data_IF_748633123452
#
_entry.id   IF_748633123452
#
_cell.length_a   1.000
_cell.length_b   1.000
_cell.length_c   1.000
_cell.angle_alpha   90.00
_cell.angle_beta   90.00
_cell.angle_gamma   90.00
#
_symmetry.space_group_name_H-M   'P 1'
#
loop_
_entity.id
_entity.type
_entity.pdbx_description
1 polymer ?
#
# COMPACT_ATOMS: atom_id res chain seq x y z
N UNK A 1 9.20 -11.45 -24.14
CA UNK A 1 8.49 -10.64 -25.00
C UNK A 1 7.59 -10.34 -25.06
N UNK A 2 6.48 -11.03 -24.03
CA UNK A 2 5.12 -11.08 -24.03
C UNK A 2 4.82 -9.49 -23.00
N UNK A 3 5.83 -9.67 -22.47
CA UNK A 3 5.20 -8.11 -21.26
C UNK A 3 5.96 -7.07 -21.84
N UNK A 4 6.77 -7.28 -22.64
CA UNK A 4 7.53 -5.65 -23.81
C UNK A 4 5.91 -5.37 -24.64
N UNK A 5 6.07 -6.74 -25.17
CA UNK A 5 4.67 -6.71 -26.30
C UNK A 5 3.38 -5.89 -25.50
N UNK A 6 2.96 -6.29 -24.26
CA UNK A 6 2.23 -5.86 -23.73
C UNK A 6 1.86 -4.22 -23.19
N UNK A 7 3.14 -4.32 -23.06
CA UNK A 7 3.63 -2.96 -22.21
C UNK A 7 2.99 -1.90 -23.21
N UNK A 8 3.76 -2.15 -24.28
CA UNK A 8 3.93 -1.43 -25.73
C UNK A 8 2.25 -1.25 -26.62
N UNK A 9 1.58 -1.87 -25.92
CA UNK A 9 -0.11 -1.62 -27.14
C UNK A 9 -1.10 -1.11 -25.68
N UNK A 10 -0.56 -1.38 -24.36
CA UNK A 10 -1.59 -0.28 -23.41
C UNK A 10 -0.95 1.42 -23.48
N UNK A 11 -1.45 1.88 -23.61
CA UNK A 11 -1.58 3.61 -23.26
C UNK A 11 -1.76 4.11 -22.31
N UNK A 12 -2.84 3.68 -21.75
CA UNK A 12 -3.42 4.58 -20.78
C UNK A 12 -3.70 3.72 -19.36
N UNK A 13 -2.66 3.03 -18.74
CA UNK A 13 -2.91 1.81 -17.75
C UNK A 13 -1.50 1.73 -17.27
N UNK A 14 -1.36 1.92 -15.83
CA UNK A 14 -0.05 1.37 -14.91
C UNK A 14 -0.20 -0.06 -15.27
N UNK A 15 0.48 -0.69 -16.35
CA UNK A 15 0.71 -2.35 -16.11
C UNK A 15 1.34 -3.45 -15.18
N UNK A 16 2.71 -2.35 -14.30
CA UNK A 16 3.37 -3.00 -14.24
C UNK A 16 3.06 -3.15 -12.11
N UNK A 17 2.41 -4.13 -11.58
CA UNK A 17 2.91 -3.93 -10.22
C UNK A 17 3.24 -4.56 -9.54
N UNK A 18 3.17 -4.40 -8.22
CA UNK A 18 3.92 -5.23 -7.10
C UNK A 18 3.52 -5.59 -5.98
N UNK A 19 3.06 -6.81 -5.36
CA UNK A 19 2.03 -6.96 -4.58
C UNK A 19 3.19 -7.50 -3.19
N UNK A 20 3.64 -6.20 -2.59
CA UNK A 20 4.00 -6.45 -1.08
C UNK A 20 3.09 -7.41 -0.28
N UNK A 21 1.76 -7.41 -0.45
CA UNK A 21 1.34 -8.82 0.62
C UNK A 21 1.49 -10.20 0.37
N UNK A 22 1.80 -10.34 -0.38
CA UNK A 22 2.25 -11.34 -0.68
C UNK A 22 3.75 -11.52 0.09
N UNK A 23 4.45 -11.08 0.10
CA UNK A 23 5.78 -11.28 0.99
C UNK A 23 5.34 -10.67 2.51
N UNK A 24 4.82 -10.53 3.10
CA UNK A 24 3.90 -9.80 4.68
C UNK A 24 2.65 -10.94 4.62
N UNK A 25 2.61 -11.77 3.43
CA UNK A 25 1.75 -13.34 4.15
C UNK A 25 2.53 -13.98 4.23
N UNK A 26 3.51 -14.35 3.83
CA UNK A 26 4.73 -15.10 3.77
C UNK A 26 5.73 -14.95 5.17
N UNK A 27 5.79 -13.73 5.75
CA UNK A 27 6.09 -14.01 7.19
C UNK A 27 6.96 -12.62 7.33
N UNK A 28 7.36 -11.94 6.24
CA UNK A 28 7.95 -11.27 5.91
C UNK A 28 8.41 -9.85 6.78
N UNK A 29 9.51 -9.08 7.20
CA UNK A 29 9.12 -7.90 8.13
C UNK A 29 9.15 -6.61 7.25
N UNK A 30 8.66 -5.58 7.74
CA UNK A 30 8.47 -3.95 7.06
C UNK A 30 9.80 -4.25 5.97
N UNK A 31 11.19 -4.04 6.50
CA UNK A 31 12.41 -3.87 5.92
C UNK A 31 12.53 -4.58 4.63
N UNK A 32 12.15 -6.01 4.42
CA UNK A 32 12.23 -7.16 4.19
C UNK A 32 10.98 -7.19 2.62
N UNK A 33 9.94 -6.48 2.88
CA UNK A 33 9.04 -6.20 2.44
C UNK A 33 9.56 -5.34 1.33
N UNK A 34 10.05 -3.82 2.02
CA UNK A 34 10.45 -3.03 0.83
C UNK A 34 11.89 -3.33 0.16
N UNK A 35 12.29 -4.20 0.45
CA UNK A 35 13.71 -4.78 -0.05
C UNK A 35 13.52 -5.66 -1.13
N UNK A 36 12.30 -6.50 -1.05
CA UNK A 36 11.81 -7.59 -2.10
C UNK A 36 11.07 -6.26 -3.03
N UNK A 37 10.40 -5.64 -2.38
CA UNK A 37 9.43 -5.13 -3.43
C UNK A 37 10.07 -3.98 -4.92
N UNK A 38 11.53 -3.52 -3.95
CA UNK A 38 12.39 -2.36 -4.66
C UNK A 38 13.29 -3.26 -5.66
N UNK A 39 13.33 -4.64 -5.01
CA UNK A 39 13.99 -5.68 -5.90
C UNK A 39 13.22 -5.69 -7.39
N UNK A 40 12.18 -6.27 -7.28
CA UNK A 40 11.12 -6.96 -8.07
C UNK A 40 10.90 -5.22 -9.22
N UNK A 41 11.08 -4.15 -8.39
CA UNK A 41 10.45 -3.34 -9.45
C UNK A 41 12.50 -2.61 -10.37
N UNK A 42 13.28 -3.21 -9.51
CA UNK A 42 14.76 -2.90 -10.35
C UNK A 42 14.63 -3.82 -11.24
N UNK A 43 14.22 -5.24 -11.26
CA UNK A 43 14.01 -6.08 -12.31
C UNK A 43 12.85 -5.81 -13.32
N UNK A 44 12.15 -5.35 -13.41
CA UNK A 44 11.40 -4.40 -14.00
C UNK A 44 11.79 -3.20 -14.96
N UNK A 45 12.59 -2.55 -14.22
CA UNK A 45 13.38 -1.04 -15.20
C UNK A 45 14.61 -2.26 -15.89
N UNK A 46 15.41 -3.31 -15.55
CA UNK A 46 16.12 -3.87 -16.55
C UNK A 46 15.68 -4.27 -17.53
N UNK A 47 14.05 -5.08 -17.71
CA UNK A 47 13.56 -5.69 -18.78
C UNK A 47 12.77 -4.92 -19.61
N UNK A 48 12.52 -3.08 -18.85
CA UNK A 48 11.44 -2.19 -19.20
C UNK A 48 12.45 -0.95 -19.70
N UNK A 49 13.49 -0.96 -20.62
CA UNK A 49 14.20 0.43 -20.47
C UNK A 49 13.30 1.08 -20.78
N UNK A 50 13.49 2.41 -20.40
CA UNK A 50 12.52 4.03 -20.73
C UNK A 50 11.01 3.38 -20.21
N UNK A 51 10.73 2.91 -19.04
CA UNK A 51 9.68 2.76 -18.92
C UNK A 51 8.88 4.45 -18.06
N UNK A 52 8.23 4.59 -18.64
CA UNK A 52 7.47 5.94 -18.70
C UNK A 52 6.27 5.77 -17.71
N UNK A 53 5.87 4.44 -17.54
CA UNK A 53 4.32 4.80 -16.48
C UNK A 53 4.90 3.86 -15.42
N UNK A 54 3.84 4.73 -14.37
CA UNK A 54 4.01 4.59 -12.74
C UNK A 54 4.17 3.07 -12.71
N UNK A 55 5.13 2.70 -11.49
CA UNK A 55 4.44 1.37 -10.89
C UNK A 55 3.65 1.47 -9.69
N UNK A 56 2.69 0.22 -10.03
CA UNK A 56 1.57 0.61 -8.83
C UNK A 56 2.29 -1.11 -7.61
N UNK A 57 2.47 -0.33 -6.31
CA UNK A 57 2.81 -0.87 -5.45
C UNK A 57 1.13 -1.30 -4.41
N UNK A 58 1.18 -2.77 -4.26
CA UNK A 58 -0.34 -3.27 -3.70
C UNK A 58 0.39 -3.25 -2.09
N UNK A 59 0.59 -2.36 -0.90
CA UNK A 59 1.30 -2.64 0.22
C UNK A 59 0.18 -3.18 1.15
N UNK A 60 0.20 -4.33 1.65
CA UNK A 60 -0.85 -4.31 2.80
C UNK A 60 0.08 -4.08 4.31
N UNK A 61 -1.09 -3.28 5.23
CA UNK A 61 -1.04 -2.66 6.41
C UNK A 61 -1.27 -3.15 7.47
N UNK A 62 -0.53 -3.39 8.40
CA UNK A 62 -0.88 -4.23 9.50
C UNK A 62 -1.37 -2.96 10.54
N UNK A 63 -1.03 -4.04 12.27
CA UNK A 63 -1.30 -2.97 13.21
C UNK A 63 -0.51 -2.03 13.90
N UNK A 64 0.76 -2.36 13.40
CA UNK A 64 1.75 -1.35 14.15
C UNK A 64 1.92 0.01 13.34
N UNK A 65 0.93 0.71 13.93
CA UNK A 65 0.14 2.29 13.03
C UNK A 65 1.40 3.13 12.79
N UNK A 66 2.52 3.50 13.23
CA UNK A 66 3.53 4.02 13.07
C UNK A 66 4.40 3.71 12.12
N UNK A 67 4.52 2.26 12.20
CA UNK A 67 6.13 1.66 11.57
C UNK A 67 5.16 1.57 10.03
N UNK A 68 3.50 1.46 10.01
CA UNK A 68 3.26 1.36 9.09
C UNK A 68 2.86 2.76 8.04
N UNK A 69 2.70 3.86 9.15
CA UNK A 69 3.27 5.25 8.14
C UNK A 69 4.53 5.45 7.64
N UNK A 70 5.53 5.16 8.74
CA UNK A 70 6.79 5.13 8.34
C UNK A 70 7.15 3.94 6.94
N UNK A 71 6.94 3.12 6.79
CA UNK A 71 6.91 2.24 5.71
C UNK A 71 6.28 2.99 4.54
N UNK A 72 5.65 3.03 4.58
CA UNK A 72 4.64 4.08 3.02
C UNK A 72 5.54 5.13 2.95
N UNK A 73 6.02 5.70 3.77
CA UNK A 73 7.08 7.34 3.43
C UNK A 73 8.31 6.74 2.71
N UNK A 74 9.02 5.46 3.66
CA UNK A 74 9.96 5.22 3.32
C UNK A 74 10.48 4.31 1.48
N UNK A 75 8.74 3.92 1.02
CA UNK A 75 9.04 3.12 -0.08
C UNK A 75 8.74 3.99 -1.05
N UNK A 76 8.47 5.37 -0.82
CA UNK A 76 8.34 6.65 -2.06
C UNK A 76 9.56 6.36 -2.33
N UNK A 77 10.62 7.40 -1.10
CA UNK A 77 11.80 7.96 -0.86
C UNK A 77 12.89 6.69 -1.66
N UNK A 78 12.84 6.06 -1.43
CA UNK A 78 13.54 4.45 -2.05
C UNK A 78 13.37 4.41 -2.95
N UNK A 79 12.18 4.24 -3.44
CA UNK A 79 11.21 4.50 -5.28
C UNK A 79 12.09 5.21 -6.03
N UNK A 80 11.77 6.61 -5.43
CA UNK A 80 12.60 7.84 -6.22
C UNK A 80 14.22 7.65 -6.35
N UNK A 81 14.72 7.10 -5.12
CA UNK A 81 16.44 7.10 -5.30
C UNK A 81 16.57 5.89 -6.56
N UNK A 82 15.84 4.74 -6.73
CA UNK A 82 15.68 3.51 -7.81
C UNK A 82 15.49 4.31 -8.71
N UNK A 83 14.15 4.86 -9.46
CA UNK A 83 13.97 5.26 -10.41
C UNK A 83 15.06 6.48 -11.51
N UNK A 84 15.40 7.10 -10.19
CA UNK A 84 16.60 8.14 -10.26
C UNK A 84 18.24 7.71 -11.21
N UNK A 85 18.19 6.51 -10.71
CA UNK A 85 19.54 5.66 -10.80
C UNK A 85 19.38 4.96 -12.38
N UNK A 86 18.20 4.88 -12.55
CA UNK A 86 17.91 4.64 -14.50
C UNK A 86 17.66 5.71 -15.38
N UNK A 87 17.81 7.01 -14.74
CA UNK A 87 17.24 8.04 -15.27
C UNK A 87 15.76 8.28 -15.74
N UNK A 88 14.99 8.01 -15.01
CA UNK A 88 13.37 7.72 -15.27
C UNK A 88 12.60 8.59 -14.28
N UNK A 89 11.78 9.44 -14.66
CA UNK A 89 11.06 10.62 -14.08
C UNK A 89 9.66 10.00 -13.88
N UNK A 90 9.40 8.96 -12.70
CA UNK A 90 8.15 8.16 -12.53
C UNK A 90 7.77 8.23 -11.20
N UNK A 91 6.79 8.29 -10.83
CA UNK A 91 6.15 8.12 -9.48
C UNK A 91 5.67 6.62 -9.61
N UNK A 92 6.01 6.00 -8.28
CA UNK A 92 5.13 5.48 -8.06
C UNK A 92 3.47 5.45 -7.65
N UNK A 93 2.72 4.28 -7.60
CA UNK A 93 1.49 4.79 -6.92
C UNK A 93 1.42 3.46 -5.95
N UNK A 94 0.64 4.42 -4.54
CA UNK A 94 0.77 3.09 -3.34
C UNK A 94 -0.93 3.03 -3.48
N UNK A 95 -1.41 1.86 -3.76
CA UNK A 95 -2.34 0.98 -3.11
C UNK A 95 -2.33 0.40 -2.02
N UNK A 96 -2.89 0.77 -0.61
CA UNK A 96 -3.12 0.31 0.49
C UNK A 96 -4.27 -0.35 0.96
N UNK A 97 -4.42 -1.48 1.16
CA UNK A 97 -4.90 -2.71 1.54
C UNK A 97 -4.66 -3.53 3.24
N UNK A 98 -5.57 -3.59 4.19
CA UNK A 98 -5.39 -4.35 5.49
C UNK A 98 -5.10 -5.24 5.33
N UNK A 99 -3.90 -5.97 6.03
CA UNK A 99 -3.42 -7.51 5.92
C UNK A 99 -4.48 -7.82 6.65
N UNK A 100 -4.16 -9.29 6.42
CA UNK A 100 -4.89 -10.68 6.80
C UNK A 100 -4.28 -11.14 7.90
N UNK A 101 -3.01 -11.10 7.84
CA UNK A 101 -2.14 -11.88 8.65
C UNK A 101 -2.46 -11.34 10.46
N UNK A 102 -2.97 -10.16 11.24
CA UNK A 102 -3.80 -10.12 12.06
C UNK A 102 -5.08 -10.23 12.48
N UNK A 103 -5.76 -10.55 11.69
CA UNK A 103 -7.19 -10.68 11.62
C UNK A 103 -7.70 -12.38 12.47
N UNK A 104 -8.86 -11.94 13.32
CA UNK A 104 -8.68 -12.77 14.22
C UNK A 104 -10.22 -13.73 13.86
N UNK A 105 -10.59 -14.75 13.74
CA UNK A 105 -11.57 -15.75 13.37
C UNK A 105 -12.54 -15.67 15.15
N UNK A 106 -11.85 -15.87 15.99
CA UNK A 106 -12.36 -16.22 17.49
C UNK A 106 -13.65 -14.66 18.09
N UNK A 107 -13.22 -13.57 18.40
CA UNK A 107 -13.62 -12.28 18.19
C UNK A 107 -13.34 -11.86 17.03
N UNK A 108 -14.28 -12.11 16.35
CA UNK A 108 -14.26 -11.36 14.62
C UNK A 108 -14.58 -9.70 14.01
N UNK A 109 -15.34 -9.19 15.25
CA UNK A 109 -15.67 -7.94 15.19
C UNK A 109 -14.89 -6.88 16.11
N UNK A 110 -13.88 -7.37 16.02
CA UNK A 110 -12.25 -6.62 16.80
C UNK A 110 -11.87 -6.12 15.17
N UNK A 111 -12.02 -6.74 14.63
CA UNK A 111 -11.48 -6.97 13.02
C UNK A 111 -11.93 -5.58 12.61
N UNK A 112 -13.04 -5.32 12.91
CA UNK A 112 -13.71 -3.66 12.58
C UNK A 112 -12.99 -2.42 12.92
N UNK A 113 -12.67 -2.91 14.35
CA UNK A 113 -11.54 -1.49 14.47
C UNK A 113 -10.45 -1.70 14.34
N UNK A 114 -9.58 -3.15 13.83
CA UNK A 114 -8.10 -3.10 13.07
C UNK A 114 -8.28 -2.79 11.65
N UNK A 115 -9.14 -3.39 10.54
CA UNK A 115 -9.36 -2.20 9.57
C UNK A 115 -9.12 -1.08 9.39
N UNK A 116 -9.95 -0.34 10.77
CA UNK A 116 -10.18 1.05 11.12
C UNK A 116 -8.58 1.78 10.75
N UNK A 117 -8.26 1.42 12.03
CA UNK A 117 -6.66 1.77 12.14
C UNK A 117 -5.57 1.93 10.87
N UNK A 118 -5.62 0.84 10.38
CA UNK A 118 -4.77 0.25 9.46
C UNK A 118 -5.32 1.35 8.20
N UNK A 119 -6.23 1.57 7.68
CA UNK A 119 -6.95 2.58 6.84
C UNK A 119 -6.12 4.30 7.59
N UNK A 120 -6.00 4.38 8.39
CA UNK A 120 -6.23 5.39 8.82
C UNK A 120 -3.98 5.70 8.86
N UNK A 121 -3.60 4.68 9.25
CA UNK A 121 -2.00 4.84 9.23
C UNK A 121 -2.00 4.84 7.23
N UNK A 122 -2.49 4.48 6.53
CA UNK A 122 -2.35 4.03 5.21
C UNK A 122 -2.74 5.48 4.68
N UNK A 123 -3.62 5.93 4.95
CA UNK A 123 -3.70 7.45 5.05
C UNK A 123 -2.60 8.40 5.31
N UNK A 124 -2.54 8.59 6.36
CA UNK A 124 -1.53 9.13 7.13
C UNK A 124 0.05 8.80 6.44
N UNK A 125 0.20 7.53 5.76
CA UNK A 125 1.43 7.68 5.34
C UNK A 125 1.32 7.80 3.99
N UNK A 126 0.49 8.49 3.57
CA UNK A 126 0.88 8.94 2.00
C UNK A 126 0.34 8.09 0.97
N UNK A 127 -0.75 6.78 0.80
CA UNK A 127 -1.38 6.08 -0.05
C UNK A 127 -1.83 6.69 -0.75
N UNK A 128 -2.20 6.20 -1.93
CA UNK A 128 -2.51 7.24 -3.65
C UNK A 128 -3.89 6.78 -3.47
N UNK A 129 -4.09 5.40 -3.33
CA UNK A 129 -5.84 4.61 -3.23
C UNK A 129 -5.50 3.73 -1.52
N UNK A 130 -6.76 3.87 -1.30
CA UNK A 130 -6.92 2.96 0.08
C UNK A 130 -7.97 1.97 -0.37
N UNK A 131 -8.27 0.26 0.25
CA UNK A 131 -9.22 -0.25 -0.32
C UNK A 131 -9.12 -1.17 0.71
N UNK A 132 -10.24 -1.18 1.61
CA UNK A 132 -10.60 -1.56 2.87
C UNK A 132 -11.00 -2.87 2.80
N UNK A 133 -10.33 -3.93 3.55
CA UNK A 133 -11.11 -5.29 4.01
C UNK A 133 -12.06 -5.28 4.43
N UNK A 134 -13.40 -6.25 4.12
CA UNK A 134 -14.63 -6.65 4.92
C UNK A 134 -13.88 -7.55 6.20
N UNK A 135 -14.32 -6.91 7.48
CA UNK A 135 -13.80 -7.60 9.08
C UNK A 135 -14.00 -9.09 8.88
N UNK A 136 -14.72 -9.66 8.01
CA UNK A 136 -14.88 -11.48 7.77
C UNK A 136 -14.31 -12.36 7.08
N UNK A 137 -13.37 -11.02 6.19
CA UNK A 137 -13.16 -11.82 4.80
C UNK A 137 -12.28 -12.82 5.19
N UNK A 138 -11.80 -13.65 6.19
CA UNK A 138 -10.72 -14.37 6.38
C UNK A 138 -12.00 -15.61 6.34
N UNK A 139 -13.10 -15.60 6.92
CA UNK A 139 -14.19 -16.94 6.82
C UNK A 139 -15.68 -17.02 5.98
N UNK A 140 -15.74 -15.74 5.94
CA UNK A 140 -16.86 -15.53 4.95
C UNK A 140 -16.26 -15.31 3.57
N UNK A 141 -17.18 -15.67 2.30
CA UNK A 141 -17.31 -15.16 1.13
C UNK A 141 -17.95 -13.77 1.34
N UNK A 142 -17.90 -13.09 -0.30
CA UNK A 142 -18.38 -11.62 0.06
C UNK A 142 -19.83 -11.35 0.77
N UNK A 143 -19.82 -10.49 0.91
CA UNK A 143 -21.46 -10.34 1.57
C UNK A 143 -21.70 -9.04 1.81
N UNK A 144 -23.19 -8.30 1.95
CA UNK A 144 -23.52 -6.95 1.49
C UNK A 144 -23.24 -6.41 3.07
N UNK A 145 -23.09 -6.94 4.18
CA UNK A 145 -22.93 -6.17 5.56
C UNK A 145 -21.45 -6.41 5.85
N UNK A 146 -20.41 -7.22 5.18
CA UNK A 146 -18.83 -6.86 5.41
C UNK A 146 -18.44 -6.07 4.55
N UNK A 147 -19.11 -5.66 3.29
CA UNK A 147 -18.64 -4.80 2.07
C UNK A 147 -19.38 -3.37 2.38
N UNK A 148 -20.13 -2.77 3.03
CA UNK A 148 -21.11 -2.07 3.45
C UNK A 148 -19.86 -1.23 4.89
N UNK A 149 -19.84 -2.12 5.53
CA UNK A 149 -19.05 -2.02 6.86
C UNK A 149 -17.72 -1.34 6.24
N UNK A 150 -17.41 -2.16 5.86
CA UNK A 150 -15.42 -1.78 5.22
C UNK A 150 -15.53 -0.72 4.34
N UNK A 151 -16.56 -0.26 3.24
CA UNK A 151 -17.08 1.17 2.75
C UNK A 151 -17.16 2.03 3.46
N UNK A 152 -18.38 2.21 4.38
CA UNK A 152 -18.49 3.13 5.22
C UNK A 152 -17.25 3.46 6.18
N UNK A 153 -16.73 2.57 6.41
CA UNK A 153 -15.19 2.77 7.70
C UNK A 153 -14.50 3.87 6.63
N UNK A 154 -14.42 3.61 5.44
CA UNK A 154 -13.60 4.80 4.60
C UNK A 154 -14.38 6.62 4.78
N UNK A 155 -15.51 5.94 4.05
CA UNK A 155 -16.48 7.31 4.35
C UNK A 155 -16.69 8.10 5.49
N UNK A 156 -16.31 7.45 6.82
CA UNK A 156 -16.18 8.16 8.06
C UNK A 156 -15.10 8.67 7.93
N UNK A 157 -13.65 8.02 7.96
CA UNK A 157 -12.20 8.32 7.79
C UNK A 157 -12.55 9.80 6.84
N UNK A 158 -12.96 9.74 5.74
CA UNK A 158 -13.16 10.61 5.03
C UNK A 158 -14.32 11.85 5.45
N UNK A 159 -15.01 11.78 5.82
CA UNK A 159 -16.45 12.65 5.75
C UNK A 159 -16.49 13.02 7.57
N UNK A 160 -15.59 12.73 8.27
CA UNK A 160 -16.47 12.98 9.78
C UNK A 160 -14.57 13.23 10.28
N UNK A 161 -14.42 12.20 10.05
CA UNK A 161 -12.01 12.32 10.56
C UNK A 161 -11.74 13.35 9.28
N UNK A 162 -12.41 13.77 8.32
CA UNK A 162 -11.20 14.78 7.58
C UNK A 162 -9.91 14.52 7.04
N UNK A 163 -9.74 13.31 6.87
CA UNK A 163 -8.15 12.82 6.99
C UNK A 163 -7.78 13.03 5.35
N UNK A 164 -9.07 13.59 4.38
CA UNK A 164 -8.65 14.40 3.44
C UNK A 164 -8.59 15.75 2.96
N UNK A 165 -7.93 16.17 3.92
CA UNK A 165 -8.09 17.83 4.26
C UNK A 165 -6.50 17.96 4.53
N UNK A 166 -5.95 17.46 4.57
CA UNK A 166 -4.44 18.10 5.04
C UNK A 166 -3.53 16.45 4.24
N UNK A 167 -2.64 17.45 3.22
CA UNK A 167 -1.63 16.53 3.04
C UNK A 167 -0.65 16.29 3.96
N UNK A 168 0.14 15.22 3.98
CA UNK A 168 1.05 14.79 4.49
C UNK A 168 1.03 15.15 5.94
N UNK A 169 0.25 14.77 6.76
CA UNK A 169 -0.25 15.25 8.03
C UNK A 169 0.54 14.30 9.09
N UNK A 170 1.63 13.64 8.53
CA UNK A 170 2.43 13.05 9.54
C UNK A 170 4.08 13.67 9.30
N UNK A 171 4.09 14.75 8.75
CA UNK A 171 5.41 15.59 8.18
C UNK A 171 5.93 16.10 9.30
N UNK A 172 7.23 15.99 9.65
CA UNK A 172 7.85 16.93 10.91
C UNK A 172 7.47 15.98 12.16
N UNK A 173 6.68 15.02 12.49
CA UNK A 173 6.35 13.85 13.55
C UNK A 173 7.44 13.42 13.76
N UNK A 174 8.93 13.81 14.93
CA UNK A 174 9.79 13.20 15.06
C UNK A 174 10.05 11.82 15.22
N UNK A 175 9.02 10.97 15.75
CA UNK A 175 8.98 9.35 16.20
C UNK A 175 9.02 9.29 14.15
N UNK A 176 8.37 9.58 13.58
CA UNK A 176 7.80 9.06 12.17
C UNK A 176 8.92 9.27 11.34
N UNK A 177 9.54 10.35 11.41
CA UNK A 177 10.58 10.72 10.35
C UNK A 177 12.07 9.76 10.91
N UNK A 178 12.32 9.86 12.52
CA UNK A 178 13.11 8.83 13.07
C UNK A 178 12.66 7.23 12.42
N UNK A 179 11.51 6.72 12.50
CA UNK A 179 11.34 5.38 11.68
C UNK A 179 11.33 5.40 10.17
N UNK A 180 11.25 6.70 9.38
CA UNK A 180 11.64 6.48 7.93
C UNK A 180 12.67 6.70 7.91
N UNK A 181 13.81 6.65 8.38
CA UNK A 181 15.49 7.05 8.30
C UNK A 181 16.14 5.47 8.45
#
# INVERSE_FOLDING_TARGET
>A
ETLKSLFNSTQNCSLLSVNMGLYQNAGANMVQEIAYALAQANEYFNHIPNCKKSIVFQVAVGSNYFFEIAKLRAIRQLFEIVSKAYELDIDCHILATPTKRNKTIYDYNVNMLRTTTECMSAILGGADAVANLPYDALYHKDNEFGDRIARNQLLVLKHESYFDKVNNAADGAYYIESLTE
#
